data_IF_428236874349
#
_entry.id   IF_428236874349
#
_cell.length_a   1.000
_cell.length_b   1.000
_cell.length_c   1.000
_cell.angle_alpha   90.00
_cell.angle_beta   90.00
_cell.angle_gamma   90.00
#
_symmetry.space_group_name_H-M   'P 1'
#
loop_
_entity.id
_entity.type
_entity.pdbx_description
1 polymer ?
#
# COMPACT_ATOMS: atom_id res chain seq x y z
N UNK A 1 14.72 -6.46 10.96
CA UNK A 1 14.43 -6.88 12.24
C UNK A 1 13.18 -6.03 12.90
N UNK A 2 12.33 -6.44 13.22
CA UNK A 2 10.75 -5.33 13.42
C UNK A 2 11.42 -4.06 14.22
N UNK A 3 10.87 -2.57 13.49
CA UNK A 3 11.18 -1.50 13.70
C UNK A 3 10.63 -1.23 15.02
N UNK A 4 9.50 -1.57 15.73
CA UNK A 4 9.53 -1.40 17.18
C UNK A 4 10.53 -1.82 17.87
N UNK A 5 11.48 -3.50 17.84
CA UNK A 5 12.53 -3.92 18.36
C UNK A 5 13.89 -2.60 18.61
N UNK A 6 13.51 -1.91 17.28
CA UNK A 6 14.72 -1.13 17.26
C UNK A 6 14.58 0.36 17.64
N UNK A 7 13.56 1.01 18.35
CA UNK A 7 12.88 1.68 18.92
C UNK A 7 12.90 1.33 20.55
N UNK A 8 12.10 0.33 20.71
CA UNK A 8 12.68 -0.43 22.56
C UNK A 8 13.88 -0.60 22.69
N UNK A 9 14.59 -1.05 21.52
CA UNK A 9 16.95 -1.06 21.92
C UNK A 9 17.14 -0.17 22.38
N UNK A 10 16.38 1.02 21.77
CA UNK A 10 16.89 2.20 21.68
C UNK A 10 17.97 2.75 20.70
N UNK A 11 18.38 1.78 19.51
CA UNK A 11 18.70 2.06 18.75
C UNK A 11 18.14 3.08 17.58
N UNK A 12 17.23 3.41 17.74
CA UNK A 12 17.06 4.25 16.16
C UNK A 12 17.13 6.15 17.65
N UNK A 13 17.36 6.59 16.56
CA UNK A 13 17.16 8.14 17.30
C UNK A 13 16.16 8.58 17.11
N UNK A 14 15.83 9.35 17.94
CA UNK A 14 14.59 11.11 17.97
C UNK A 14 15.29 11.90 16.78
N UNK A 15 14.06 11.85 15.62
CA UNK A 15 14.56 12.36 14.80
C UNK A 15 14.11 14.22 14.87
N UNK A 16 12.91 14.28 15.82
CA UNK A 16 12.52 15.55 15.59
C UNK A 16 13.05 16.25 16.87
N UNK A 17 14.24 15.62 17.34
CA UNK A 17 15.09 16.29 18.84
C UNK A 17 15.81 17.10 17.93
N UNK A 18 16.33 16.21 16.66
CA UNK A 18 17.58 16.88 15.87
C UNK A 18 17.25 18.26 14.91
N UNK A 19 15.70 17.88 14.28
CA UNK A 19 14.75 19.32 14.02
C UNK A 19 14.32 20.04 15.04
N UNK A 20 14.61 20.04 16.27
CA UNK A 20 14.18 21.23 17.30
C UNK A 20 15.66 22.04 17.53
N UNK A 21 16.98 21.50 17.49
CA UNK A 21 18.11 22.48 17.66
C UNK A 21 18.62 22.75 16.43
N UNK A 22 17.98 22.35 14.99
CA UNK A 22 18.37 23.01 13.62
C UNK A 22 18.27 24.55 13.44
N UNK A 23 19.32 25.35 13.48
CA UNK A 23 18.91 26.55 13.27
C UNK A 23 19.57 26.99 12.08
N UNK A 24 19.32 26.06 11.42
CA UNK A 24 20.32 26.49 9.88
C UNK A 24 19.35 27.51 8.59
N UNK A 25 19.67 27.90 8.00
CA UNK A 25 19.29 28.68 7.02
C UNK A 25 17.90 27.65 5.99
N UNK A 26 18.41 26.43 5.95
CA UNK A 26 17.80 25.70 5.58
C UNK A 26 17.00 23.92 6.73
N UNK A 27 16.48 24.82 7.63
CA UNK A 27 15.95 23.78 8.68
C UNK A 27 14.89 23.36 8.09
N UNK A 28 14.33 22.37 8.51
CA UNK A 28 12.93 21.62 7.94
C UNK A 28 11.99 22.01 8.28
N UNK A 29 10.98 22.70 7.77
CA UNK A 29 9.45 22.72 8.31
C UNK A 29 8.45 21.63 7.71
N UNK A 30 8.43 20.36 8.94
CA UNK A 30 7.51 19.69 8.29
C UNK A 30 6.06 19.79 8.05
N UNK A 31 5.45 21.17 8.50
CA UNK A 31 4.24 21.65 7.77
C UNK A 31 4.43 21.53 6.03
N UNK A 32 5.86 21.88 5.43
CA UNK A 32 5.51 21.45 4.04
C UNK A 32 5.48 20.25 3.90
N UNK A 33 5.29 19.54 4.56
CA UNK A 33 5.93 17.47 4.13
C UNK A 33 3.75 16.96 4.62
N UNK A 34 3.65 16.01 3.64
CA UNK A 34 2.76 15.02 4.15
C UNK A 34 2.24 14.88 5.55
N UNK A 35 1.70 15.32 6.14
CA UNK A 35 1.93 15.04 7.63
C UNK A 35 1.17 13.98 8.14
N UNK A 36 -0.01 13.31 7.16
CA UNK A 36 -0.61 11.97 6.93
C UNK A 36 0.78 10.69 6.74
N UNK A 37 1.37 11.05 5.80
CA UNK A 37 2.58 9.90 5.72
C UNK A 37 3.91 10.30 7.02
N UNK A 38 4.03 11.52 7.18
CA UNK A 38 5.51 11.84 8.22
C UNK A 38 4.59 10.84 9.38
N UNK A 39 3.26 10.80 9.74
CA UNK A 39 3.00 10.04 10.88
C UNK A 39 2.96 8.49 11.20
N UNK A 40 3.42 8.04 9.99
CA UNK A 40 3.83 6.99 9.69
C UNK A 40 5.21 6.34 10.17
N UNK A 41 5.99 7.24 10.33
CA UNK A 41 7.06 7.08 11.11
C UNK A 41 7.22 7.28 12.56
N UNK A 42 6.28 7.94 12.81
CA UNK A 42 6.05 8.20 14.62
C UNK A 42 6.14 7.31 15.45
N UNK A 43 6.22 7.17 16.52
CA UNK A 43 6.12 5.90 17.90
C UNK A 43 6.35 6.96 18.86
N UNK A 44 5.26 6.25 19.59
CA UNK A 44 5.17 7.22 20.95
C UNK A 44 5.40 8.62 20.97
N UNK A 45 4.66 8.86 20.17
CA UNK A 45 4.92 10.93 19.46
C UNK A 45 6.25 11.01 19.24
N UNK A 46 7.55 10.42 19.18
CA UNK A 46 8.84 10.60 18.18
C UNK A 46 8.76 10.00 17.31
N UNK A 47 9.71 10.82 16.30
CA UNK A 47 9.97 9.89 14.84
C UNK A 47 10.68 9.76 14.90
N UNK A 48 11.33 8.37 14.41
CA UNK A 48 11.95 7.62 14.48
C UNK A 48 12.72 7.23 12.68
N UNK A 49 11.44 7.23 11.72
CA UNK A 49 11.80 7.53 10.32
C UNK A 49 11.05 8.60 9.70
N UNK A 50 11.89 9.40 8.99
CA UNK A 50 11.32 10.17 8.10
C UNK A 50 10.97 9.43 6.81
N UNK A 51 9.78 9.36 6.04
CA UNK A 51 9.09 9.21 4.98
C UNK A 51 9.90 10.05 3.60
N UNK A 52 10.19 9.59 2.60
CA UNK A 52 10.85 10.41 1.00
C UNK A 52 9.66 9.82 0.14
N UNK A 53 9.62 8.79 0.11
CA UNK A 53 8.27 8.31 -1.31
C UNK A 53 7.27 7.35 -0.20
N UNK A 54 6.28 7.39 -0.85
CA UNK A 54 4.81 6.77 -0.69
C UNK A 54 4.22 6.20 -1.83
N UNK A 55 3.32 5.29 -1.55
CA UNK A 55 2.42 4.82 -2.64
C UNK A 55 1.24 4.91 -2.19
N UNK A 56 -0.08 4.59 -2.73
CA UNK A 56 -1.75 4.96 -2.48
C UNK A 56 -1.85 3.61 -2.92
N UNK A 57 -2.71 2.86 -2.01
CA UNK A 57 -3.06 1.56 -2.62
C UNK A 57 -4.43 2.19 -3.18
N UNK A 58 -4.69 1.36 -4.37
CA UNK A 58 -5.79 0.99 -5.64
C UNK A 58 -6.09 -0.08 -6.26
N UNK A 59 -7.54 0.02 -6.75
CA UNK A 59 -7.72 -1.08 -7.41
C UNK A 59 -8.12 -0.71 -8.63
N UNK A 60 -7.59 -1.05 -9.96
CA UNK A 60 -8.73 -0.59 -11.13
C UNK A 60 -8.81 -1.62 -12.10
N UNK A 61 -9.97 -1.18 -12.59
CA UNK A 61 -10.71 -1.74 -13.50
C UNK A 61 -11.55 -0.99 -14.41
N UNK A 62 -12.52 -1.87 -15.16
CA UNK A 62 -13.14 -1.10 -16.25
C UNK A 62 -14.37 -1.17 -16.25
N UNK A 63 -15.37 -0.74 -16.58
CA UNK A 63 -17.06 -0.52 -16.36
C UNK A 63 -17.37 -2.06 -17.30
N UNK A 64 -16.99 -2.32 -18.40
CA UNK A 64 -17.15 -3.52 -18.93
C UNK A 64 -16.85 -4.34 -18.15
N UNK A 65 -15.35 -4.59 -17.37
CA UNK A 65 -15.83 -6.24 -16.43
C UNK A 65 -16.35 -5.89 -15.67
N UNK A 66 -16.58 -4.75 -14.94
CA UNK A 66 -17.69 -5.01 -13.48
C UNK A 66 -19.17 -4.46 -13.89
N UNK A 67 -19.56 -4.60 -15.05
CA UNK A 67 -20.93 -4.60 -15.56
C UNK A 67 -21.94 -5.97 -15.11
N UNK A 68 -21.04 -7.09 -14.82
CA UNK A 68 -21.79 -7.83 -14.17
C UNK A 68 -21.81 -8.09 -12.57
N UNK A 69 -21.50 -7.50 -11.97
CA UNK A 69 -21.54 -6.84 -10.66
C UNK A 69 -22.39 -5.78 -10.45
N UNK A 70 -22.72 -5.52 -9.21
CA UNK A 70 -23.64 -4.57 -8.73
C UNK A 70 -22.84 -3.70 -8.15
N UNK A 71 -21.58 -3.37 -9.07
CA UNK A 71 -20.38 -2.43 -8.60
C UNK A 71 -20.95 -1.10 -8.92
N UNK A 72 -21.55 -0.06 -8.68
CA UNK A 72 -21.71 1.36 -9.63
C UNK A 72 -20.19 1.98 -8.75
N UNK A 73 -19.85 2.73 -10.22
CA UNK A 73 -18.71 3.88 -9.53
C UNK A 73 -18.91 5.37 -8.92
N UNK A 74 -20.00 5.45 -9.16
CA UNK A 74 -20.35 6.61 -8.10
C UNK A 74 -21.19 6.37 -6.99
N UNK A 75 -21.66 5.47 -6.37
CA UNK A 75 -22.35 5.41 -5.28
C UNK A 75 -21.24 4.97 -3.70
N UNK A 76 -19.84 5.63 -4.05
CA UNK A 76 -19.03 5.50 -2.74
C UNK A 76 -18.56 4.53 -2.21
N UNK A 77 -18.83 3.37 -3.23
CA UNK A 77 -18.16 1.81 -2.82
C UNK A 77 -16.77 1.79 -2.67
N UNK A 78 -17.12 0.81 -2.18
CA UNK A 78 -15.49 0.75 -1.13
C UNK A 78 -15.03 -0.68 -0.75
N UNK A 79 -14.54 -1.07 -1.62
CA UNK A 79 -14.00 -3.25 -1.01
C UNK A 79 -13.50 -3.15 0.11
N UNK A 80 -13.71 -4.01 0.76
CA UNK A 80 -13.37 -3.91 2.54
C UNK A 80 -13.31 -5.17 2.39
N UNK A 81 -12.18 -5.98 3.39
CA UNK A 81 -12.14 -7.19 3.99
C UNK A 81 -13.80 -7.89 4.11
N UNK A 82 -14.74 -7.07 5.00
CA UNK A 82 -16.08 -7.62 5.75
C UNK A 82 -16.64 -7.70 3.99
N UNK A 83 -16.95 -6.63 3.25
CA UNK A 83 -17.76 -6.54 2.43
C UNK A 83 -17.40 -7.55 0.92
N UNK A 84 -16.38 -8.18 1.19
CA UNK A 84 -15.60 -9.06 0.08
C UNK A 84 -16.18 -9.73 0.16
N UNK A 85 -16.24 -10.58 0.82
CA UNK A 85 -17.32 -11.73 0.52
C UNK A 85 -18.86 -11.52 -0.13
N UNK A 86 -19.73 -10.54 0.07
CA UNK A 86 -20.71 -10.02 -0.32
C UNK A 86 -20.09 -10.02 -1.63
N UNK A 87 -19.83 -9.08 -1.77
CA UNK A 87 -19.67 -9.13 -3.74
C UNK A 87 -19.16 -9.67 -4.43
N UNK A 88 -18.14 -10.73 -4.02
CA UNK A 88 -17.88 -11.87 -4.81
C UNK A 88 -18.42 -13.14 -4.56
N UNK A 89 -19.05 -13.28 -2.87
CA UNK A 89 -20.31 -14.96 -3.04
C UNK A 89 -21.03 -15.16 -4.25
N UNK A 90 -21.50 -14.51 -5.06
CA UNK A 90 -21.73 -15.37 -6.11
C UNK A 90 -21.05 -15.59 -7.69
N UNK A 91 -20.01 -14.29 -7.24
CA UNK A 91 -19.29 -14.73 -8.22
C UNK A 91 -17.67 -16.09 -8.45
N UNK A 92 -17.58 -16.59 -7.37
CA UNK A 92 -16.72 -17.54 -6.86
C UNK A 92 -17.75 -18.64 -6.91
N UNK A 93 -18.93 -19.00 -6.77
CA UNK A 93 -19.94 -19.80 -7.45
C UNK A 93 -20.10 -20.24 -8.43
N UNK A 94 -19.65 -19.23 -9.06
CA UNK A 94 -19.94 -19.78 -11.05
C UNK A 94 -18.80 -20.23 -11.91
N UNK A 95 -18.46 -21.12 -12.69
CA UNK A 95 -17.97 -21.81 -12.33
C UNK A 95 -16.91 -21.21 -13.78
N UNK A 96 -17.50 -19.80 -14.32
CA UNK A 96 -16.53 -19.06 -15.41
C UNK A 96 -15.21 -18.94 -15.61
N UNK A 97 -14.73 -19.04 -14.14
CA UNK A 97 -13.22 -19.31 -14.41
C UNK A 97 -12.41 -17.44 -14.37
N UNK A 98 -12.37 -16.64 -13.87
CA UNK A 98 -12.20 -15.08 -13.40
C UNK A 98 -10.71 -15.37 -12.73
N UNK A 99 -10.02 -14.69 -12.89
CA UNK A 99 -8.97 -13.93 -11.89
C UNK A 99 -9.50 -12.78 -11.34
N UNK A 100 -9.16 -12.95 -9.53
CA UNK A 100 -9.47 -11.87 -9.11
C UNK A 100 -8.29 -10.22 -9.31
N UNK A 101 -7.16 -11.10 -9.32
CA UNK A 101 -6.15 -9.88 -10.07
C UNK A 101 -5.03 -10.54 -11.58
N UNK A 102 -4.59 -9.33 -12.18
CA UNK A 102 -4.06 -9.95 -13.16
C UNK A 102 -2.39 -10.59 -12.55
N UNK A 103 -2.29 -11.63 -13.41
CA UNK A 103 -0.71 -12.13 -12.87
C UNK A 103 0.02 -11.37 -14.10
N UNK A 104 -0.09 -10.63 -14.91
CA UNK A 104 0.77 -9.75 -16.18
C UNK A 104 1.77 -8.58 -15.42
N UNK A 105 1.29 -8.16 -14.42
CA UNK A 105 1.81 -7.66 -13.43
C UNK A 105 3.08 -7.88 -12.37
N UNK A 106 2.49 -9.61 -11.98
CA UNK A 106 3.64 -10.30 -11.70
C UNK A 106 5.17 -10.31 -12.16
N UNK A 107 5.22 -10.51 -13.30
CA UNK A 107 6.64 -10.56 -14.23
C UNK A 107 7.23 -9.07 -14.09
N UNK A 108 6.60 -8.31 -14.08
CA UNK A 108 7.25 -6.62 -13.77
C UNK A 108 7.91 -6.08 -11.87
N UNK A 109 6.82 -6.70 -11.01
CA UNK A 109 7.36 -6.47 -9.68
C UNK A 109 7.65 -8.11 -8.81
N UNK A 110 8.34 -8.00 -8.68
CA UNK A 110 9.07 -9.27 -8.06
C UNK A 110 8.67 -9.94 -6.59
N UNK A 111 7.14 -9.68 -7.26
CA UNK A 111 6.07 -10.39 -5.67
C UNK A 111 5.29 -11.28 -5.98
N UNK A 112 4.85 -11.85 -5.59
CA UNK A 112 3.63 -12.72 -5.52
C UNK A 112 2.82 -12.00 -4.73
N UNK A 113 1.89 -10.97 -5.77
CA UNK A 113 0.60 -10.62 -5.77
C UNK A 113 -0.55 -11.08 -4.98
N UNK A 114 -1.19 -12.05 -4.50
CA UNK A 114 -1.94 -12.84 -3.99
C UNK A 114 -1.70 -13.04 -2.83
N UNK A 115 0.00 -13.60 -2.32
CA UNK A 115 0.21 -13.80 -1.14
C UNK A 115 0.62 -12.38 -0.32
N UNK A 116 0.59 -11.55 -0.95
CA UNK A 116 1.15 -9.99 -0.27
C UNK A 116 -0.32 -9.39 0.19
N UNK A 117 -1.32 -10.02 -0.81
CA UNK A 117 -3.01 -9.60 -0.78
C UNK A 117 -2.69 -10.31 0.64
N UNK A 118 -2.77 -11.82 1.11
CA UNK A 118 -3.03 -12.72 2.07
C UNK A 118 -2.21 -11.78 3.19
N UNK A 119 -1.01 -11.97 3.20
CA UNK A 119 -0.05 -11.19 4.37
C UNK A 119 -0.92 -10.31 4.94
N UNK A 120 -1.44 -9.15 4.21
CA UNK A 120 -2.08 -8.03 4.41
C UNK A 120 -3.55 -8.30 5.06
N UNK A 121 -3.96 -8.76 4.47
CA UNK A 121 -5.39 -9.57 5.45
C UNK A 121 -5.23 -10.10 6.90
N UNK A 122 -4.37 -10.85 7.13
CA UNK A 122 -3.49 -11.11 8.19
C UNK A 122 -2.98 -10.59 9.21
N UNK A 123 -2.69 -9.22 8.77
CA UNK A 123 -2.00 -8.43 9.14
C UNK A 123 -3.02 -7.27 9.92
N UNK A 124 -4.29 -7.34 8.98
CA UNK A 124 -5.33 -6.17 9.55
C UNK A 124 -5.72 -7.08 10.80
N UNK A 125 -5.62 -8.19 11.05
CA UNK A 125 -6.00 -8.49 11.98
C UNK A 125 -5.32 -8.60 13.63
N UNK A 126 -4.21 -8.32 13.38
CA UNK A 126 -3.23 -7.90 14.39
C UNK A 126 -3.33 -6.39 14.81
N UNK A 127 -3.36 -6.30 15.90
CA UNK A 127 -3.19 -4.75 16.88
C UNK A 127 -1.51 -4.95 17.07
N UNK A 128 -0.67 -4.46 16.64
CA UNK A 128 1.12 -4.44 16.82
C UNK A 128 1.50 -3.24 17.88
N UNK A 129 0.78 -2.34 17.89
CA UNK A 129 0.25 -1.24 19.14
C UNK A 129 0.47 -2.20 20.56
N UNK A 130 -0.89 -2.27 20.63
CA UNK A 130 -1.84 -2.72 21.71
C UNK A 130 -1.21 -4.00 22.04
N UNK A 131 -0.39 -5.14 21.01
CA UNK A 131 -0.23 -6.22 21.38
C UNK A 131 -1.59 -7.49 21.39
N UNK A 132 -2.61 -7.05 20.31
CA UNK A 132 -3.65 -7.87 20.44
C UNK A 132 -3.46 -8.66 19.21
N UNK A 133 -4.38 -9.65 18.83
CA UNK A 133 -4.94 -11.09 17.90
C UNK A 133 -6.26 -10.78 18.13
N UNK A 134 -6.95 -10.84 16.71
CA UNK A 134 -8.12 -11.05 16.33
C UNK A 134 -8.31 -12.42 15.34
N UNK A 135 -7.86 -13.24 15.49
CA UNK A 135 -7.88 -14.29 14.63
C UNK A 135 -8.50 -15.13 14.89
N UNK A 136 -9.63 -15.47 15.90
CA UNK A 136 -10.78 -16.16 16.36
C UNK A 136 -12.11 -15.89 16.04
N UNK A 137 -12.15 -14.31 15.39
CA UNK A 137 -13.33 -13.81 15.17
C UNK A 137 -14.00 -14.34 14.34
N UNK A 138 -15.26 -14.28 14.44
CA UNK A 138 -16.45 -15.50 13.29
C UNK A 138 -16.22 -14.29 11.94
N UNK A 139 -15.56 -13.22 12.42
CA UNK A 139 -15.69 -12.10 11.20
C UNK A 139 -14.20 -12.35 10.26
N UNK A 140 -12.91 -13.13 11.33
CA UNK A 140 -11.81 -13.23 10.48
C UNK A 140 -12.21 -14.55 9.80
N UNK A 141 -12.79 -15.67 10.56
CA UNK A 141 -13.16 -16.94 9.73
C UNK A 141 -13.40 -16.66 8.84
N UNK A 142 -14.63 -16.32 8.32
CA UNK A 142 -15.67 -15.61 7.50
C UNK A 142 -14.57 -15.23 5.88
N UNK A 143 -13.83 -13.97 6.38
CA UNK A 143 -12.86 -13.45 5.38
C UNK A 143 -12.01 -14.27 5.22
N UNK A 144 -11.59 -14.96 5.54
CA UNK A 144 -10.18 -15.77 5.67
C UNK A 144 -10.86 -17.05 4.77
N UNK A 145 -12.25 -17.64 4.73
CA UNK A 145 -12.28 -18.33 3.38
C UNK A 145 -12.57 -17.92 2.34
N UNK A 146 -12.86 -16.29 1.79
CA UNK A 146 -13.39 -15.38 1.04
C UNK A 146 -11.47 -15.76 0.24
N UNK A 147 -10.72 -15.28 1.28
CA UNK A 147 -9.22 -15.19 0.96
C UNK A 147 -8.99 -16.28 0.54
N UNK A 148 -8.77 -17.35 1.07
CA UNK A 148 -8.27 -18.97 0.58
C UNK A 148 -9.08 -19.02 -1.05
N UNK A 149 -10.37 -18.64 -1.29
CA UNK A 149 -10.98 -18.64 -2.84
C UNK A 149 -9.92 -18.21 -3.61
N UNK A 150 -9.93 -16.54 -3.41
CA UNK A 150 -9.16 -15.72 -4.10
C UNK A 150 -7.67 -16.32 -4.34
N UNK A 151 -6.95 -16.92 -3.22
CA UNK A 151 -5.20 -17.40 -3.59
C UNK A 151 -5.61 -18.76 -4.64
N UNK A 152 -6.66 -18.97 -4.95
CA UNK A 152 -6.79 -20.53 -5.48
C UNK A 152 -7.38 -20.69 -6.83
N UNK A 153 -7.95 -19.26 -7.14
CA UNK A 153 -8.57 -18.62 -8.19
C UNK A 153 -7.08 -18.24 -9.04
N UNK A 154 -6.09 -17.52 -8.41
CA UNK A 154 -5.16 -17.16 -8.89
C UNK A 154 -4.28 -18.06 -9.25
N UNK A 155 -4.03 -18.95 -8.91
CA UNK A 155 -3.52 -19.84 -9.10
C UNK A 155 -3.91 -20.37 -10.26
N UNK A 156 -5.28 -20.62 -10.84
CA UNK A 156 -5.79 -21.11 -12.10
C UNK A 156 -5.44 -19.68 -12.70
N UNK A 157 -4.39 -20.50 -14.12
CA UNK A 157 -4.15 -19.49 -15.41
C UNK A 157 -5.60 -19.03 -16.36
N UNK A 158 -6.37 -18.11 -15.81
CA UNK A 158 -7.71 -17.73 -16.60
C UNK A 158 -7.27 -16.01 -17.09
N UNK A 159 -7.89 -16.12 -18.17
CA UNK A 159 -7.74 -15.01 -19.36
C UNK A 159 -8.61 -13.93 -19.30
N UNK A 160 -9.56 -14.05 -18.20
CA UNK A 160 -10.29 -13.14 -17.32
C UNK A 160 -9.96 -12.34 -16.23
N UNK A 161 -9.90 -11.00 -16.10
CA UNK A 161 -9.57 -10.68 -14.17
C UNK A 161 -10.21 -9.64 -14.58
N UNK A 162 -11.01 -9.54 -13.39
CA UNK A 162 -12.28 -8.71 -12.58
C UNK A 162 -11.55 -7.43 -12.77
N UNK A 163 -10.00 -7.14 -12.40
CA UNK A 163 -9.13 -6.32 -11.61
C UNK A 163 -7.74 -6.45 -12.12
N UNK A 164 -7.42 -5.47 -12.88
CA UNK A 164 -6.11 -5.16 -13.64
C UNK A 164 -4.74 -5.30 -12.59
N UNK A 165 -5.41 -5.14 -11.16
CA UNK A 165 -4.60 -4.82 -10.18
C UNK A 165 -4.33 -4.42 -8.80
N UNK A 166 -4.15 -4.99 -7.69
CA UNK A 166 -4.12 -3.85 -6.94
C UNK A 166 -2.71 -3.37 -6.90
N UNK A 167 -2.80 -1.94 -7.46
CA UNK A 167 -1.64 -0.97 -7.72
C UNK A 167 -1.43 -0.30 -5.97
N UNK A 168 -0.36 -0.80 -5.85
CA UNK A 168 0.33 -0.42 -4.74
C UNK A 168 1.30 0.94 -4.32
N UNK A 169 1.63 1.50 -5.57
CA UNK A 169 2.55 2.12 -6.47
C UNK A 169 2.73 2.95 -7.10
N UNK A 170 1.87 3.57 -7.71
CA UNK A 170 1.42 4.14 -9.01
C UNK A 170 1.87 5.82 -8.35
N UNK A 171 2.42 6.43 -9.61
CA UNK A 171 2.69 7.74 -9.35
C UNK A 171 1.73 8.19 -10.35
N UNK A 172 1.26 9.79 -10.55
CA UNK A 172 0.33 10.72 -11.51
C UNK A 172 0.95 9.70 -12.98
N UNK A 173 2.00 9.86 -13.62
CA UNK A 173 2.04 9.33 -14.80
C UNK A 173 2.09 8.15 -15.12
N UNK A 174 2.11 7.09 -14.46
CA UNK A 174 1.54 5.73 -14.26
C UNK A 174 0.04 5.61 -14.32
N UNK A 175 -0.38 6.13 -13.84
CA UNK A 175 -1.52 6.07 -14.12
C UNK A 175 -2.58 6.75 -14.89
N UNK A 176 -1.79 7.65 -15.62
CA UNK A 176 -2.30 8.52 -16.88
C UNK A 176 -2.09 7.42 -18.03
N UNK A 177 -0.66 6.84 -18.18
CA UNK A 177 -0.17 5.53 -18.95
C UNK A 177 -1.56 4.11 -18.77
N UNK A 178 -2.15 4.04 -17.40
CA UNK A 178 -3.02 2.81 -17.68
C UNK A 178 -4.43 3.47 -18.40
N UNK A 179 -4.75 4.87 -18.07
CA UNK A 179 -5.76 5.43 -18.98
C UNK A 179 -5.81 5.54 -19.93
N UNK A 180 -4.64 5.71 -20.72
CA UNK A 180 -4.15 5.78 -22.24
C UNK A 180 -4.82 4.46 -22.47
N UNK A 181 -4.04 3.29 -22.18
CA UNK A 181 -3.67 1.97 -22.51
C UNK A 181 -4.75 1.39 -22.58
N UNK A 182 -5.71 1.53 -21.13
CA UNK A 182 -7.60 1.04 -21.57
C UNK A 182 -8.09 1.45 -22.78
N UNK A 183 -8.60 3.06 -22.75
CA UNK A 183 -8.94 3.69 -23.77
C UNK A 183 -8.26 3.34 -25.27
N UNK A 184 -6.70 2.47 -25.52
CA UNK A 184 -6.86 2.04 -27.01
C UNK A 184 -7.41 1.05 -27.34
N UNK A 185 -7.40 -0.03 -25.62
CA UNK A 185 -8.74 -0.94 -25.95
C UNK A 185 -10.17 -1.30 -26.40
N UNK A 186 -10.32 -0.17 -26.36
CA UNK A 186 -12.09 0.67 -25.95
C UNK A 186 -12.59 0.18 -25.25
N UNK A 187 -11.60 -0.09 -23.49
CA UNK A 187 -12.41 -0.26 -22.51
C UNK A 187 -12.53 1.21 -21.79
N UNK A 188 -13.60 1.32 -20.48
CA UNK A 188 -13.53 2.59 -19.84
C UNK A 188 -13.09 2.47 -18.42
N UNK A 189 -12.20 2.87 -18.09
CA UNK A 189 -10.92 2.89 -16.86
C UNK A 189 -12.11 3.31 -15.48
N UNK A 190 -11.68 2.37 -14.36
CA UNK A 190 -12.14 3.13 -13.07
C UNK A 190 -11.55 2.70 -12.39
N UNK A 191 -10.80 3.49 -11.06
CA UNK A 191 -10.33 3.70 -10.02
C UNK A 191 -10.97 3.60 -8.67
N UNK A 192 -10.97 2.31 -8.07
CA UNK A 192 -11.31 2.71 -6.36
C UNK A 192 -10.01 2.51 -5.40
N UNK A 193 -10.74 2.91 -4.15
CA UNK A 193 -9.91 2.51 -2.93
C UNK A 193 -9.29 1.53 -2.98
N UNK A 194 -7.96 1.22 -2.80
CA UNK A 194 -7.45 -0.12 -2.10
C UNK A 194 -8.43 -0.85 -0.87
N UNK A 195 -8.11 -2.03 -1.01
CA UNK A 195 -9.07 -3.34 -0.15
C UNK A 195 -8.08 -3.05 1.27
N UNK A 196 -9.20 -2.23 2.19
CA UNK A 196 -8.81 -1.73 3.48
C UNK A 196 -10.02 -2.51 4.13
N UNK A 197 -9.90 -2.73 5.83
CA UNK A 197 -10.12 -2.91 6.76
C UNK A 197 -11.67 -2.35 7.12
N UNK A 198 -11.67 -0.78 6.84
CA UNK A 198 -12.68 0.20 7.07
C UNK A 198 -12.91 1.03 5.89
N UNK A 199 -14.02 1.11 4.94
CA UNK A 199 -14.75 1.84 3.90
C UNK A 199 -13.86 2.90 4.34
N UNK A 200 -13.78 3.87 4.98
CA UNK A 200 -13.27 5.42 5.06
C UNK A 200 -11.84 5.46 4.80
N UNK A 201 -11.46 4.32 5.25
CA UNK A 201 -9.89 4.56 5.13
C UNK A 201 -9.39 4.73 3.42
N UNK A 202 -8.36 5.97 3.00
CA UNK A 202 -7.63 5.87 1.62
C UNK A 202 -6.05 5.45 2.58
N UNK A 203 -5.88 4.52 1.92
CA UNK A 203 -4.42 3.69 2.42
C UNK A 203 -3.61 4.22 1.57
N UNK A 204 -2.28 4.63 2.53
CA UNK A 204 -0.84 4.88 1.58
C UNK A 204 0.16 3.80 2.42
N UNK A 205 1.65 3.37 2.19
CA UNK A 205 2.70 2.87 2.44
C UNK A 205 3.98 4.09 2.46
N UNK A 206 4.77 3.83 3.10
CA UNK A 206 5.95 4.36 2.69
C UNK A 206 6.59 2.88 2.07
N UNK A 207 7.30 3.96 1.19
CA UNK A 207 7.92 2.91 0.46
C UNK A 207 9.44 3.35 0.02
N UNK A 208 10.03 4.61 1.00
CA UNK A 208 11.52 4.97 1.19
C UNK A 208 11.32 5.65 2.28
N UNK A 209 12.26 5.25 3.64
CA UNK A 209 12.11 6.30 4.45
C UNK A 209 13.57 6.14 5.26
N UNK A 210 14.42 6.96 6.23
CA UNK A 210 15.47 7.35 6.61
C UNK A 210 14.82 6.82 8.31
N UNK A 211 16.10 6.42 8.95
CA UNK A 211 16.10 6.11 10.39
C UNK A 211 17.36 6.75 10.68
N UNK A 212 17.90 7.25 11.93
CA UNK A 212 19.08 7.68 12.25
C UNK A 212 19.36 6.43 13.32
N UNK A 213 21.28 5.97 13.02
CA UNK A 213 21.22 5.33 14.40
C UNK A 213 21.51 5.95 15.29
N UNK A 214 20.93 5.86 16.65
CA UNK A 214 21.04 6.08 17.84
C UNK A 214 22.75 6.04 18.54
N UNK A 215 23.58 5.73 18.03
CA UNK A 215 24.88 5.71 18.46
C UNK A 215 26.02 6.29 17.48
N UNK A 216 25.13 7.31 16.81
CA UNK A 216 26.24 7.75 15.37
C UNK A 216 27.37 9.00 16.07
N UNK A 217 27.97 8.88 15.51
CA UNK A 217 29.09 10.46 15.69
C UNK A 217 28.38 11.31 14.61
N UNK A 218 27.86 11.21 13.81
CA UNK A 218 27.81 12.00 12.47
C UNK A 218 26.72 12.48 12.32
N UNK A 219 25.90 12.88 13.85
CA UNK A 219 24.64 13.55 13.42
C UNK A 219 24.20 14.64 12.88
N UNK A 220 25.14 15.23 12.53
CA UNK A 220 25.23 16.90 11.49
C UNK A 220 25.19 16.67 9.90
N UNK A 221 25.65 15.27 9.65
CA UNK A 221 26.41 14.74 8.49
C UNK A 221 24.58 13.85 8.00
N UNK A 222 23.78 13.33 9.03
CA UNK A 222 23.24 12.98 9.07
C UNK A 222 21.66 13.05 9.08
N UNK A 223 21.57 14.30 9.29
CA UNK A 223 20.58 15.48 9.41
C UNK A 223 20.55 16.08 8.18
N UNK A 224 22.09 16.62 7.61
CA UNK A 224 22.44 17.11 6.21
C UNK A 224 22.06 15.99 4.81
N UNK A 225 22.40 14.86 5.51
CA UNK A 225 21.50 14.04 4.30
C UNK A 225 19.85 13.85 3.77
N UNK A 226 19.30 14.05 5.09
CA UNK A 226 18.30 13.88 5.05
C UNK A 226 17.20 15.08 4.66
N UNK A 227 17.96 16.20 5.07
CA UNK A 227 17.35 17.95 4.26
C UNK A 227 17.75 17.59 2.67
N UNK A 228 18.61 17.51 2.04
CA UNK A 228 19.29 16.59 0.51
C UNK A 228 18.31 15.77 0.12
N UNK A 229 17.63 14.73 1.03
CA UNK A 229 17.04 13.59 0.24
C UNK A 229 15.37 14.22 0.29
N UNK A 230 14.98 15.44 1.55
CA UNK A 230 13.84 16.34 1.27
C UNK A 230 13.87 17.09 0.37
N UNK A 231 14.80 17.48 -0.13
CA UNK A 231 14.77 19.00 -1.33
C UNK A 231 13.87 18.82 -2.50
N UNK A 232 13.02 20.22 -2.64
CA UNK A 232 12.72 19.73 -4.44
C UNK A 232 13.62 18.77 -5.41
N UNK A 233 14.33 19.56 -5.33
CA UNK A 233 15.42 18.97 -6.53
C UNK A 233 15.37 16.83 -6.39
N UNK A 234 15.70 16.56 -5.38
CA UNK A 234 15.88 15.02 -5.03
C UNK A 234 14.17 14.50 -5.00
N UNK A 235 13.33 15.29 -4.45
CA UNK A 235 12.27 14.40 -4.47
C UNK A 235 11.11 15.15 -5.69
N UNK A 236 11.73 15.42 -6.84
CA UNK A 236 11.17 15.92 -8.08
C UNK A 236 11.75 15.14 -8.63
N UNK A 237 12.98 14.38 -8.82
CA UNK A 237 13.76 13.37 -9.45
C UNK A 237 12.98 11.97 -9.26
N UNK A 238 12.61 11.93 -8.06
CA UNK A 238 11.90 10.75 -7.51
C UNK A 238 10.65 10.89 -7.89
N UNK A 239 9.87 11.94 -7.92
CA UNK A 239 8.48 11.46 -8.78
C UNK A 239 8.02 11.83 -10.39
N UNK A 240 8.88 12.08 -10.68
CA UNK A 240 8.89 12.33 -12.45
C UNK A 240 9.69 11.25 -13.02
N UNK A 241 10.96 10.93 -12.59
CA UNK A 241 11.78 9.65 -13.01
C UNK A 241 10.84 8.43 -13.95
N UNK A 242 11.20 8.21 -14.93
CA UNK A 242 10.61 7.35 -15.97
C UNK A 242 10.61 5.70 -14.80
N UNK A 243 9.48 5.70 -14.81
CA UNK A 243 9.45 4.42 -13.68
C UNK A 243 9.11 4.60 -12.44
N UNK A 244 8.76 6.07 -11.61
CA UNK A 244 8.52 6.17 -10.57
C UNK A 244 7.21 5.62 -10.28
N UNK A 245 7.05 4.92 -9.34
CA UNK A 245 5.90 4.22 -8.47
C UNK A 245 5.97 5.14 -7.54
N UNK A 246 5.94 6.15 -7.18
CA UNK A 246 6.26 6.79 -5.67
C UNK A 246 5.61 7.95 -5.70
N UNK A 247 5.00 8.38 -4.98
CA UNK A 247 4.77 9.74 -4.55
C UNK A 247 5.57 10.58 -3.63
N UNK A 248 6.33 11.96 -3.73
CA UNK A 248 7.17 12.70 -2.89
C UNK A 248 6.53 13.37 -1.86
N UNK A 249 6.68 12.81 -0.52
CA UNK A 249 6.18 13.18 0.99
C UNK A 249 6.13 15.17 0.74
N UNK A 250 7.48 15.54 0.20
CA UNK A 250 7.10 16.77 -0.45
C UNK A 250 5.70 17.70 -1.07
N UNK A 251 4.84 18.72 -0.49
CA UNK A 251 3.56 19.19 -1.25
C UNK A 251 3.70 19.91 -1.98
N UNK A 252 4.71 20.95 -2.09
CA UNK A 252 5.10 21.45 -3.62
C UNK A 252 5.15 20.72 -4.58
N UNK A 253 6.08 19.47 -4.47
CA UNK A 253 6.63 18.47 -5.65
C UNK A 253 5.60 17.95 -6.13
N UNK A 254 4.27 17.35 -4.70
CA UNK A 254 3.31 16.62 -4.53
C UNK A 254 2.14 17.54 -5.74
N UNK A 255 2.14 18.40 -5.90
CA UNK A 255 1.26 19.14 -6.50
C UNK A 255 1.41 19.59 -7.53
N UNK A 256 2.97 19.57 -8.11
CA UNK A 256 3.72 20.11 -9.20
C UNK A 256 3.53 18.87 -10.23
N UNK A 257 4.24 17.85 -9.30
CA UNK A 257 3.60 16.13 -10.13
C UNK A 257 2.13 16.13 -10.60
N UNK A 258 1.45 16.22 -9.80
CA UNK A 258 -0.45 15.96 -9.77
C UNK A 258 -0.62 17.56 -11.43
N UNK A 259 0.07 18.26 -11.39
CA UNK A 259 -0.27 19.30 -12.44
C UNK A 259 0.63 18.97 -13.98
N UNK A 260 1.68 18.13 -13.69
CA UNK A 260 2.67 17.67 -15.14
C UNK A 260 2.11 16.21 -15.36
N UNK A 261 0.94 15.74 -14.63
CA UNK A 261 0.35 14.05 -15.09
C UNK A 261 -0.27 14.80 -15.77
N UNK A 262 -1.60 15.89 -15.88
CA UNK A 262 -2.38 16.35 -16.57
C UNK A 262 -1.99 17.28 -17.70
N UNK A 263 -0.88 17.09 -18.26
CA UNK A 263 -0.26 17.91 -19.14
C UNK A 263 0.34 16.98 -20.24
N UNK A 264 -0.16 15.97 -19.74
CA UNK A 264 0.69 14.42 -20.56
C UNK A 264 0.59 14.81 -22.26
N UNK A 265 1.33 14.82 -23.01
CA UNK A 265 1.07 14.75 -24.60
C UNK A 265 1.26 13.22 -25.44
N UNK A 266 0.05 13.26 -25.91
CA UNK A 266 0.12 11.89 -26.97
C UNK A 266 1.64 11.96 -27.88
N UNK A 267 1.39 10.85 -28.87
CA UNK A 267 2.65 10.84 -29.78
C UNK A 267 2.41 11.96 -30.64
N UNK A 268 1.59 12.76 -30.90
CA UNK A 268 0.96 13.91 -31.91
C UNK A 268 1.16 15.16 -30.66
N UNK A 269 2.00 15.25 -29.19
CA UNK A 269 1.95 16.19 -28.96
C UNK A 269 0.72 16.92 -28.62
N UNK A 270 -0.59 15.95 -28.72
CA UNK A 270 -1.76 16.21 -28.11
C UNK A 270 -1.88 16.40 -26.22
N UNK A 271 -2.06 17.59 -25.74
CA UNK A 271 -2.42 17.56 -23.82
C UNK A 271 -3.44 16.59 -23.81
N UNK A 272 -3.06 15.63 -23.16
CA UNK A 272 -4.06 14.53 -22.77
C UNK A 272 -4.31 14.94 -21.28
N UNK A 273 -5.35 16.02 -21.08
CA UNK A 273 -5.48 16.40 -19.57
C UNK A 273 -6.03 15.42 -18.93
N UNK A 274 -5.90 15.72 -17.56
CA UNK A 274 -6.44 15.38 -16.40
C UNK A 274 -7.95 15.33 -16.45
N UNK A 275 -8.61 16.09 -17.20
CA UNK A 275 -10.11 16.15 -17.61
C UNK A 275 -10.77 14.66 -17.81
N UNK A 276 -10.49 13.63 -17.16
CA UNK A 276 -11.59 12.29 -16.88
C UNK A 276 -11.65 12.08 -16.03
N UNK A 277 -12.53 11.29 -15.49
CA UNK A 277 -13.07 11.32 -14.28
C UNK A 277 -12.52 9.63 -13.56
N UNK A 278 -11.29 9.24 -14.65
CA UNK A 278 -10.31 8.16 -13.85
C UNK A 278 -9.44 9.26 -12.89
N UNK A 279 -8.77 9.32 -13.50
CA UNK A 279 -7.73 10.71 -13.13
C UNK A 279 -8.18 11.61 -11.92
N UNK A 280 -9.13 12.10 -11.95
CA UNK A 280 -9.89 12.92 -11.06
C UNK A 280 -10.15 12.05 -9.62
N UNK A 281 -10.96 10.90 -9.91
CA UNK A 281 -10.86 9.77 -8.74
C UNK A 281 -9.78 9.63 -8.00
N UNK A 282 -8.46 9.44 -8.99
CA UNK A 282 -7.20 8.41 -8.59
C UNK A 282 -6.69 10.25 -7.61
N UNK A 283 -7.05 11.20 -8.39
CA UNK A 283 -6.43 12.41 -7.42
C UNK A 283 -7.42 12.59 -6.01
N UNK A 284 -8.72 12.37 -6.17
CA UNK A 284 -9.74 12.30 -4.97
C UNK A 284 -8.83 11.62 -3.93
N UNK A 285 -8.76 10.07 -4.57
CA UNK A 285 -8.02 9.16 -3.49
C UNK A 285 -6.87 9.46 -3.07
N UNK A 286 -5.46 9.99 -3.82
CA UNK A 286 -4.43 10.57 -3.04
C UNK A 286 -4.43 11.87 -2.41
N UNK A 287 -5.03 12.96 -2.82
CA UNK A 287 -5.02 13.84 -1.96
C UNK A 287 -5.88 13.68 -0.24
N UNK A 288 -6.76 12.39 -0.48
CA UNK A 288 -7.50 12.39 0.77
C UNK A 288 -7.06 10.95 1.62
N UNK A 289 -5.56 10.74 1.55
CA UNK A 289 -4.69 9.92 2.52
C UNK A 289 -5.55 10.18 3.49
N UNK A 290 -5.68 9.27 4.53
CA UNK A 290 -5.94 9.56 5.77
C UNK A 290 -5.12 8.39 6.87
N UNK A 291 -4.93 7.24 6.25
CA UNK A 291 -3.94 6.10 6.58
C UNK A 291 -2.72 5.67 6.06
N UNK A 292 -1.40 6.02 6.89
CA UNK A 292 -0.40 5.58 6.26
C UNK A 292 0.84 4.74 7.26
N UNK A 293 0.98 3.61 6.62
CA UNK A 293 1.41 2.38 7.08
C UNK A 293 2.90 2.02 6.65
N UNK A 294 4.42 1.98 7.60
CA UNK A 294 5.48 1.46 6.94
C UNK A 294 5.13 0.48 5.76
N UNK A 295 5.94 0.29 4.84
CA UNK A 295 5.84 -1.09 3.78
C UNK A 295 6.34 -2.27 4.79
N UNK A 296 4.90 -3.41 4.67
CA UNK A 296 4.92 -4.03 5.07
C UNK A 296 6.08 -4.93 5.14
N UNK A 297 6.78 -4.80 3.79
CA UNK A 297 7.99 -5.84 3.62
C UNK A 297 9.30 -5.11 4.84
N UNK A 298 9.27 -3.61 5.40
CA UNK A 298 10.36 -3.28 6.34
C UNK A 298 9.76 -3.20 7.79
N UNK A 299 8.65 -2.87 7.99
CA UNK A 299 8.38 -3.39 9.43
C UNK A 299 7.62 -4.94 10.09
N UNK A 300 6.99 -5.32 8.73
CA UNK A 300 6.40 -6.53 8.98
C UNK A 300 6.95 -7.92 8.28
N UNK A 301 7.89 -7.63 6.99
CA UNK A 301 8.86 -8.57 6.35
C UNK A 301 9.14 -9.93 7.23
N UNK A 302 9.76 -9.50 8.81
CA UNK A 302 10.31 -10.57 9.62
C UNK A 302 9.49 -10.99 10.38
N UNK A 303 8.54 -10.83 10.54
CA UNK A 303 6.97 -10.91 10.80
C UNK A 303 6.22 -12.35 9.80
N UNK A 304 6.23 -11.98 8.72
CA UNK A 304 5.56 -12.57 7.91
C UNK A 304 6.46 -13.57 7.11
N UNK A 305 7.58 -13.63 7.08
CA UNK A 305 8.56 -14.19 6.58
C UNK A 305 8.92 -15.66 7.38
N UNK A 306 9.37 -14.75 8.63
CA UNK A 306 10.15 -16.29 10.23
C UNK A 306 9.06 -16.13 11.10
N UNK A 307 8.45 -15.58 11.47
CA UNK A 307 6.88 -16.04 12.22
C UNK A 307 5.78 -16.38 11.55
N UNK A 308 4.90 -16.45 10.85
CA UNK A 308 3.79 -17.18 10.04
C UNK A 308 4.05 -17.60 8.88
N UNK A 309 5.51 -17.83 8.39
CA UNK A 309 5.78 -17.94 6.73
C UNK A 309 5.20 -19.54 6.59
N UNK A 310 5.89 -20.35 7.54
CA UNK A 310 5.62 -21.70 7.30
C UNK A 310 3.74 -21.97 7.87
N UNK A 311 3.90 -21.09 8.50
CA UNK A 311 2.24 -21.70 8.70
C UNK A 311 1.07 -21.19 7.98
N UNK A 312 1.49 -20.12 6.94
CA UNK A 312 0.96 -19.55 5.73
C UNK A 312 1.23 -21.07 4.91
N UNK A 313 2.36 -21.25 4.53
CA UNK A 313 2.84 -22.60 3.74
C UNK A 313 2.08 -23.81 3.82
N UNK A 314 1.94 -23.97 5.37
CA UNK A 314 1.05 -25.11 5.83
C UNK A 314 -0.29 -25.67 5.35
N UNK A 315 -0.69 -24.13 5.79
CA UNK A 315 -2.09 -24.36 4.93
C UNK A 315 -2.72 -23.92 4.18
N UNK A 316 -1.83 -23.34 2.74
CA UNK A 316 -2.05 -22.99 1.60
C UNK A 316 -1.85 -23.84 0.88
N UNK A 317 -0.31 -24.95 0.96
CA UNK A 317 0.19 -25.65 0.04
C UNK A 317 0.02 -27.27 0.93
N UNK A 318 -0.12 -27.94 2.17
CA UNK A 318 -0.11 -28.79 2.61
C UNK A 318 -1.40 -29.05 3.26
N UNK A 319 -2.30 -27.77 3.37
CA UNK A 319 -3.49 -28.58 3.72
C UNK A 319 -3.98 -28.88 5.22
N UNK A 320 -3.82 -28.31 5.96
CA UNK A 320 -3.68 -28.29 7.53
C UNK A 320 -5.18 -27.44 7.31
N UNK A 321 -5.82 -28.39 8.77
CA UNK A 321 -7.67 -27.47 8.83
C UNK A 321 -7.14 -26.26 9.11
N UNK A 322 -8.46 -25.41 9.01
CA UNK A 322 -8.56 -24.09 9.33
C UNK A 322 -8.87 -23.82 10.86
N UNK A 323 -8.78 -24.92 11.52
CA UNK A 323 -8.93 -24.48 13.11
C UNK A 323 -7.34 -24.60 13.28
N UNK A 324 -6.77 -25.86 13.01
CA UNK A 324 -5.34 -26.09 13.65
C UNK A 324 -4.18 -24.60 12.76
N UNK A 325 -4.77 -24.26 11.61
CA UNK A 325 -4.29 -22.54 11.10
C UNK A 325 -4.37 -21.83 12.00
N UNK A 326 -5.33 -21.55 12.67
CA UNK A 326 -6.06 -19.95 12.93
C UNK A 326 -5.41 -20.54 14.27
N UNK A 327 -5.15 -21.49 15.44
CA UNK A 327 -4.60 -22.21 16.19
C UNK A 327 -2.82 -21.37 15.88
N UNK A 328 -2.48 -22.03 15.19
CA UNK A 328 -0.63 -22.22 15.10
C UNK A 328 -1.03 -20.58 15.03
N UNK A 329 -1.44 -19.47 14.15
CA UNK A 329 -1.41 -18.26 13.58
C UNK A 329 -1.17 -17.58 15.13
N UNK A 330 -2.54 -17.72 15.61
CA UNK A 330 -2.76 -16.67 16.88
C UNK A 330 -1.52 -16.90 17.87
N UNK A 331 -0.77 -18.83 17.92
CA UNK A 331 0.10 -18.61 18.92
C UNK A 331 1.12 -18.22 18.93
N UNK A 332 1.55 -18.22 17.51
CA UNK A 332 2.87 -17.72 17.40
C UNK A 332 3.08 -16.15 17.17
N UNK A 333 2.28 -15.41 16.43
CA UNK A 333 1.64 -13.88 16.75
C UNK A 333 2.02 -13.65 18.37
N UNK A 334 0.73 -14.18 18.83
CA UNK A 334 1.36 -13.56 20.00
C UNK A 334 2.67 -13.83 21.03
N UNK A 335 3.29 -15.12 20.68
CA UNK A 335 4.70 -15.37 20.92
C UNK A 335 5.33 -14.00 20.77
N UNK A 336 5.14 -13.88 19.50
CA UNK A 336 6.02 -12.24 18.90
C UNK A 336 5.87 -11.01 19.47
N UNK A 337 4.58 -10.73 19.51
CA UNK A 337 4.36 -9.84 20.13
C UNK A 337 4.66 -9.67 21.75
N UNK A 338 4.63 -10.42 22.64
CA UNK A 338 5.48 -10.40 23.86
C UNK A 338 6.57 -10.39 23.94
N UNK A 339 7.72 -10.89 22.97
CA UNK A 339 9.06 -11.41 23.11
C UNK A 339 9.50 -9.75 22.66
#
# INVERSE_FOLDING_TARGET
LPFEKLIESRSLMNIYDLLKDDNSSNAINLDDYNVNILNAGVYDNDLYIIPLFYGVDVLVSTEERLKNFDIKENNGFSLTYSNFSDVFKNYFSNDEGYSFVSNELSDFLWFDYPMQLFCRFLNSYVDFENKAVYFDTDEFKDNLDVMMQMLTISQKNNTNELFDGLYINRSFPLMAGSYSYYQSINETPVVFRGLTKNKDVNSAHIQAGYSINNNTKLKEQALAFIKYTLSDEIQEIGATASGSLSFPVNMSVYDNAKLVAGSRTDDNNKIIGIDNDFMKAYIDISDNVNACTLYQDVSHSYYNDNVIGDIVDNYINKGISKDKFIRQLTSATEIYLTE
#
